data_IF_082110737539
#
_entry.id   IF_082110737539
#
_cell.length_a   1.000
_cell.length_b   1.000
_cell.length_c   1.000
_cell.angle_alpha   90.00
_cell.angle_beta   90.00
_cell.angle_gamma   90.00
#
_symmetry.space_group_name_H-M   'P 1'
#
loop_
_entity.id
_entity.type
_entity.pdbx_description
1 polymer ?
#
# COMPACT_ATOMS: atom_id res chain seq x y z
N UNK A 1 34.91 -6.97 0.33
CA UNK A 1 33.91 -6.35 -0.12
C UNK A 1 33.19 -5.34 1.10
N UNK A 2 33.96 -4.29 1.10
CA UNK A 2 33.36 -2.99 2.31
C UNK A 2 32.08 -3.09 1.90
N UNK A 3 31.07 -3.18 3.24
CA UNK A 3 29.59 -2.30 3.15
C UNK A 3 30.09 -1.37 4.32
N UNK A 4 30.34 -0.27 3.62
CA UNK A 4 30.57 1.35 4.11
C UNK A 4 29.69 2.20 3.45
N UNK A 5 29.03 2.67 3.94
CA UNK A 5 28.37 3.64 3.52
C UNK A 5 27.02 3.88 2.89
N UNK A 6 25.94 3.32 3.25
CA UNK A 6 24.17 2.76 3.04
C UNK A 6 24.04 3.80 4.59
N UNK A 7 23.39 5.25 3.75
CA UNK A 7 23.31 6.22 4.41
C UNK A 7 21.67 5.36 5.34
N UNK A 8 21.07 6.55 6.65
CA UNK A 8 19.85 5.80 7.22
C UNK A 8 18.88 6.09 6.24
N UNK A 9 18.87 6.47 5.25
CA UNK A 9 17.98 7.25 4.63
C UNK A 9 17.44 6.31 3.33
N UNK A 10 18.87 5.56 2.82
CA UNK A 10 18.77 4.24 1.50
C UNK A 10 18.84 3.24 2.13
N UNK A 11 18.19 3.09 3.58
CA UNK A 11 18.09 1.25 4.40
C UNK A 11 16.07 1.58 4.51
N UNK A 12 15.88 2.66 4.79
CA UNK A 12 14.71 2.76 4.67
C UNK A 12 13.68 3.02 3.37
N UNK A 13 14.48 3.66 2.30
CA UNK A 13 13.97 3.51 1.04
C UNK A 13 13.94 1.87 0.57
N UNK A 14 15.33 1.22 0.72
CA UNK A 14 15.39 -0.23 -0.02
C UNK A 14 14.43 -1.34 1.14
N UNK A 15 13.96 -1.34 2.07
CA UNK A 15 13.28 -1.60 2.74
C UNK A 15 11.75 -1.31 2.87
N UNK A 16 11.41 -0.39 2.07
CA UNK A 16 10.05 0.18 2.24
C UNK A 16 9.10 -0.49 1.41
N UNK A 17 10.09 -0.14 0.16
CA UNK A 17 8.88 -1.59 -0.89
C UNK A 17 8.09 -2.71 -0.35
N UNK A 18 9.17 -3.58 0.20
CA UNK A 18 8.39 -5.00 0.57
C UNK A 18 7.39 -4.86 1.69
N UNK A 19 7.61 -3.85 2.99
CA UNK A 19 6.69 -3.17 3.71
C UNK A 19 5.84 -2.81 3.12
N UNK A 20 5.33 -1.61 2.06
CA UNK A 20 4.24 -1.36 1.33
C UNK A 20 4.01 -2.38 0.80
N UNK A 21 4.25 -2.81 0.49
CA UNK A 21 3.35 -4.37 -0.56
C UNK A 21 2.22 -5.06 0.36
N UNK A 22 3.27 -5.65 1.59
CA UNK A 22 2.34 -6.32 2.74
C UNK A 22 1.40 -5.05 2.87
N UNK A 23 1.74 -3.91 3.23
CA UNK A 23 0.47 -3.06 3.91
C UNK A 23 -0.32 -3.15 3.10
N UNK A 24 -0.22 -2.68 1.81
CA UNK A 24 -1.65 -2.63 0.59
C UNK A 24 -2.09 -3.61 0.35
N UNK A 25 -2.05 -4.85 0.85
CA UNK A 25 -2.54 -6.03 0.67
C UNK A 25 -3.19 -6.24 1.73
N UNK A 26 -2.56 -5.82 3.14
CA UNK A 26 -3.47 -6.22 4.35
C UNK A 26 -4.41 -5.20 4.27
N UNK A 27 -4.50 -3.51 4.01
CA UNK A 27 -5.23 -3.04 3.99
C UNK A 27 -6.31 -3.22 3.17
N UNK A 28 -6.48 -3.79 1.48
CA UNK A 28 -6.99 -4.06 0.50
C UNK A 28 -7.98 -5.35 1.05
N UNK A 29 -7.47 -6.49 2.27
CA UNK A 29 -8.30 -7.34 2.22
C UNK A 29 -9.16 -6.65 3.78
N UNK A 30 -8.70 -5.66 4.49
CA UNK A 30 -9.42 -5.56 5.39
C UNK A 30 -11.00 -4.96 4.76
N UNK A 31 -10.30 -3.71 3.84
CA UNK A 31 -11.57 -2.50 3.02
C UNK A 31 -12.74 -3.76 2.43
N UNK A 32 -12.17 -4.93 1.64
CA UNK A 32 -13.00 -5.94 1.18
C UNK A 32 -13.91 -6.50 2.30
N UNK A 33 -13.47 -6.97 3.35
CA UNK A 33 -14.21 -7.63 4.21
C UNK A 33 -14.58 -6.60 5.07
N UNK A 34 -15.12 -5.21 5.09
CA UNK A 34 -15.88 -4.58 5.37
C UNK A 34 -16.87 -4.18 4.85
N UNK A 35 -16.86 -4.02 3.34
CA UNK A 35 -17.52 -3.63 2.49
C UNK A 35 -18.48 -5.41 1.82
N UNK A 36 -17.82 -6.37 2.19
CA UNK A 36 -18.94 -7.48 1.70
C UNK A 36 -19.40 -8.02 3.34
N UNK A 37 -19.46 -7.19 4.36
CA UNK A 37 -19.46 -7.52 5.46
C UNK A 37 -21.13 -6.38 5.99
N UNK A 38 -21.18 -5.14 5.28
CA UNK A 38 -21.80 -4.23 5.30
C UNK A 38 -21.98 -3.14 6.50
N UNK A 39 -20.52 -3.55 6.72
CA UNK A 39 -19.66 -2.26 8.05
C UNK A 39 -19.15 -1.11 7.13
N UNK A 40 -19.71 -0.04 7.63
CA UNK A 40 -19.23 1.23 7.73
C UNK A 40 -17.39 1.22 7.59
N UNK A 41 -16.42 2.22 7.09
CA UNK A 41 -15.41 2.71 7.98
C UNK A 41 -15.08 4.10 8.24
N UNK A 42 -14.33 4.70 8.90
CA UNK A 42 -13.88 6.12 9.12
C UNK A 42 -12.78 6.08 8.62
N UNK A 43 -12.74 7.53 8.27
CA UNK A 43 -11.63 8.10 8.02
C UNK A 43 -11.30 9.85 8.55
N UNK A 44 -10.46 10.20 8.32
CA UNK A 44 -9.91 11.34 8.25
C UNK A 44 -9.82 12.31 6.78
N UNK A 45 -10.51 13.38 6.35
CA UNK A 45 -10.24 13.79 5.48
C UNK A 45 -10.28 15.64 5.43
N UNK A 46 -9.68 16.27 4.88
CA UNK A 46 -10.07 17.76 5.43
C UNK A 46 -10.56 18.29 6.19
N UNK A 47 -9.67 17.90 7.61
CA UNK A 47 -9.70 18.40 8.99
C UNK A 47 -10.88 17.47 9.38
N UNK A 48 -11.52 16.75 9.38
CA UNK A 48 -12.86 16.08 9.51
C UNK A 48 -12.69 14.87 9.80
N UNK A 49 -13.92 13.82 10.64
CA UNK A 49 -14.16 12.77 10.78
C UNK A 49 -15.09 12.45 9.37
N UNK A 50 -14.52 11.54 8.30
CA UNK A 50 -15.83 11.06 7.38
C UNK A 50 -16.17 9.59 7.51
N UNK A 51 -17.06 9.25 7.80
CA UNK A 51 -17.98 7.91 7.77
C UNK A 51 -18.05 7.42 6.52
N UNK A 52 -17.64 6.41 5.75
CA UNK A 52 -17.85 5.91 4.74
C UNK A 52 -18.44 4.45 4.55
N UNK A 53 -19.97 4.85 4.15
CA UNK A 53 -20.94 3.74 4.00
C UNK A 53 -20.38 2.56 3.36
N UNK A 54 -20.79 0.92 3.55
CA UNK A 54 -20.06 0.16 3.17
C UNK A 54 -19.87 0.03 1.57
N UNK A 55 -21.56 0.03 0.95
CA UNK A 55 -21.60 0.54 -0.60
C UNK A 55 -20.31 1.22 -1.33
N UNK A 56 -19.90 2.14 -0.17
CA UNK A 56 -19.21 3.42 -1.23
C UNK A 56 -17.46 3.15 -1.00
N UNK A 57 -17.76 2.27 -0.27
CA UNK A 57 -16.13 1.53 -0.11
C UNK A 57 -15.28 0.96 -1.01
N UNK A 58 -14.37 1.79 -1.99
CA UNK A 58 -13.85 1.29 -3.17
C UNK A 58 -12.85 0.51 -2.59
N UNK A 59 -12.36 -0.33 -3.90
CA UNK A 59 -11.72 -1.35 -3.21
C UNK A 59 -10.81 -1.45 -4.29
N UNK A 60 -9.17 -1.34 -4.56
CA UNK A 60 -8.48 -1.13 -5.59
C UNK A 60 -8.25 -2.60 -5.73
N UNK A 61 -7.85 -2.58 -7.50
CA UNK A 61 -7.50 -4.22 -8.09
C UNK A 61 -6.30 -4.27 -7.59
N UNK A 62 -5.27 -4.97 -6.79
CA UNK A 62 -3.94 -5.13 -6.76
C UNK A 62 -3.75 -5.83 -7.44
N UNK A 63 -4.09 -6.78 -8.36
CA UNK A 63 -3.82 -7.96 -9.27
C UNK A 63 -2.75 -7.05 -10.32
N UNK A 64 -2.83 -6.17 -10.81
CA UNK A 64 -1.99 -5.33 -11.51
C UNK A 64 -0.46 -5.02 -10.65
N UNK A 65 0.09 -4.98 -9.83
CA UNK A 65 1.33 -4.45 -9.42
C UNK A 65 1.98 -5.04 -9.29
N UNK A 66 2.13 -6.28 -9.94
CA UNK A 66 3.16 -7.14 -10.31
C UNK A 66 4.54 -7.41 -10.70
N UNK A 67 4.68 -6.40 -11.31
CA UNK A 67 5.55 -6.55 -12.23
C UNK A 67 6.94 -4.85 -11.45
N UNK A 68 7.73 -5.98 -11.13
CA UNK A 68 9.22 -4.81 -10.81
C UNK A 68 9.17 -4.20 -12.34
N UNK A 69 9.01 -3.13 -13.03
CA UNK A 69 9.83 -3.15 -14.19
C UNK A 69 11.34 -2.73 -13.91
N UNK A 70 11.72 -4.29 -14.23
CA UNK A 70 13.54 -4.04 -14.02
C UNK A 70 13.65 -3.39 -15.67
N UNK A 71 14.05 -2.13 -15.83
CA UNK A 71 14.35 -1.40 -16.85
C UNK A 71 15.76 -1.94 -17.38
N UNK A 72 15.44 -2.85 -18.40
CA UNK A 72 16.49 -3.48 -19.14
C UNK A 72 17.47 -2.21 -19.56
N UNK A 73 18.43 -2.03 -18.96
CA UNK A 73 19.63 -1.30 -19.50
C UNK A 73 20.24 -1.80 -20.81
N UNK A 74 19.81 -1.89 -21.85
CA UNK A 74 20.05 -2.21 -23.02
C UNK A 74 21.48 -0.99 -23.22
N UNK A 75 22.99 -1.70 -23.13
CA UNK A 75 23.65 -1.73 -23.49
C UNK A 75 25.06 -2.72 -23.94
#
# INVERSE_FOLDING_TARGET
MSTEGLTSKEIIVVQGKPIEDVLRRAVHHALLTHKRAGNPIVIWKGGEVVIIPAEEIVVEDISHHSKPELQEHSR
#
